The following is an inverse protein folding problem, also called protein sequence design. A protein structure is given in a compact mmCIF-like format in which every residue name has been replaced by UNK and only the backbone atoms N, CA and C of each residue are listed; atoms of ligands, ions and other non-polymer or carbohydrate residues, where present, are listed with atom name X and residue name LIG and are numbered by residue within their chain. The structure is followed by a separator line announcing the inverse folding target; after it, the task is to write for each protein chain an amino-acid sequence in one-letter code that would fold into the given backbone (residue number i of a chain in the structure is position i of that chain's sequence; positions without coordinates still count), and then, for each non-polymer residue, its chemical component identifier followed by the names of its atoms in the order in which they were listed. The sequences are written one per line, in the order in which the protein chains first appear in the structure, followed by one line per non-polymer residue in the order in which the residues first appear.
data_IF_196881363243
#
_entry.id   IF_196881363243
#
_cell.length_a   1.000
_cell.length_b   1.000
_cell.length_c   1.000
_cell.angle_alpha   90.00
_cell.angle_beta   90.00
_cell.angle_gamma   90.00
#
_symmetry.space_group_name_H-M   'P 1'
#
loop_
_entity.id
_entity.type
_entity.pdbx_description
1 polymer ?
#
# COMPACT_ATOMS: atom_id res chain seq x y z
N UNK A 1 -14.80 2.98 -23.44
CA UNK A 1 -13.79 1.91 -23.64
C UNK A 1 -12.46 2.37 -22.39
N UNK A 2 -12.63 1.07 -21.44
CA UNK A 2 -11.25 0.99 -20.86
C UNK A 2 -9.58 1.43 -21.22
N UNK A 3 -8.93 2.55 -20.72
CA UNK A 3 -8.16 2.54 -21.46
C UNK A 3 -7.35 1.71 -21.07
N UNK A 4 -6.04 2.04 -21.95
CA UNK A 4 -5.24 0.53 -21.82
C UNK A 4 -3.86 1.11 -20.65
N UNK A 5 -3.42 -0.25 -20.41
CA UNK A 5 -2.98 0.13 -18.86
C UNK A 5 -1.76 0.48 -19.51
N UNK A 6 -0.86 0.94 -18.93
CA UNK A 6 0.80 1.81 -19.46
C UNK A 6 1.97 1.11 -18.91
N UNK A 7 2.07 0.31 -18.05
CA UNK A 7 3.08 -0.68 -17.41
C UNK A 7 3.64 -1.81 -18.90
N UNK A 8 4.48 -1.98 -18.33
CA UNK A 8 4.73 -2.63 -19.86
C UNK A 8 4.80 -4.34 -19.21
N UNK A 9 4.24 -5.20 -20.42
CA UNK A 9 3.56 -6.40 -19.80
C UNK A 9 5.06 -7.46 -20.45
N UNK A 10 5.25 -8.08 -19.46
CA UNK A 10 6.38 -9.49 -20.09
C UNK A 10 5.91 -10.44 -19.89
N UNK A 11 5.89 -11.40 -20.79
CA UNK A 11 5.46 -12.94 -21.16
C UNK A 11 6.70 -13.50 -20.55
N UNK A 12 6.35 -14.59 -19.89
CA UNK A 12 7.01 -15.66 -19.01
C UNK A 12 6.00 -17.24 -19.10
N UNK A 13 7.02 -18.32 -18.75
CA UNK A 13 6.17 -19.46 -19.33
C UNK A 13 5.38 -20.19 -18.73
N UNK A 14 5.74 -19.46 -17.12
CA UNK A 14 4.17 -20.19 -15.91
C UNK A 14 4.71 -19.12 -14.62
N UNK A 15 3.55 -19.18 -13.75
CA UNK A 15 3.79 -18.98 -12.39
C UNK A 15 5.14 -18.66 -11.90
N UNK A 16 6.23 -19.47 -11.60
CA UNK A 16 7.46 -20.11 -10.82
C UNK A 16 8.47 -19.31 -11.71
N UNK A 17 8.11 -18.97 -12.63
CA UNK A 17 9.22 -18.12 -13.38
C UNK A 17 8.96 -16.74 -13.95
N UNK A 18 7.46 -16.51 -13.38
CA UNK A 18 7.49 -14.90 -13.38
C UNK A 18 7.12 -14.36 -11.43
N UNK A 19 7.74 -15.37 -10.56
CA UNK A 19 8.17 -15.19 -9.14
C UNK A 19 9.78 -15.15 -9.04
N UNK A 20 10.35 -15.86 -9.85
CA UNK A 20 11.74 -15.50 -9.92
C UNK A 20 12.03 -14.18 -10.53
N UNK A 21 11.52 -13.92 -11.58
CA UNK A 21 12.08 -12.94 -12.80
C UNK A 21 11.95 -11.06 -11.76
N UNK A 22 10.89 -11.03 -10.73
CA UNK A 22 10.06 -10.52 -10.24
C UNK A 22 11.46 -10.24 -8.72
N UNK A 23 12.22 -11.87 -8.25
CA UNK A 23 12.92 -11.81 -7.56
C UNK A 23 14.17 -11.00 -8.16
N UNK A 24 14.60 -11.77 -9.12
CA UNK A 24 15.97 -10.95 -10.18
C UNK A 24 15.64 -9.88 -10.56
N UNK A 25 14.34 -8.89 -10.94
CA UNK A 25 14.78 -7.31 -11.01
C UNK A 25 14.23 -6.67 -9.73
N UNK A 26 14.29 -7.37 -8.84
CA UNK A 26 14.40 -6.49 -7.52
C UNK A 26 13.31 -5.63 -7.09
N UNK A 27 11.59 -6.55 -7.64
CA UNK A 27 11.22 -5.86 -7.68
C UNK A 27 9.67 -5.87 -6.65
N UNK A 28 10.56 -7.25 -5.77
CA UNK A 28 9.70 -7.58 -4.49
C UNK A 28 10.45 -7.19 -3.20
N UNK A 29 10.07 -7.08 -1.93
CA UNK A 29 10.58 -6.73 -0.60
C UNK A 29 11.11 -7.82 -0.09
N UNK A 30 11.72 -9.46 -0.75
CA UNK A 30 12.21 -10.03 -0.30
C UNK A 30 11.38 -11.71 -0.38
N UNK A 31 9.88 -11.13 -0.17
CA UNK A 31 8.80 -12.33 -0.24
C UNK A 31 8.17 -12.36 -1.33
N UNK A 32 7.93 -13.90 -1.62
CA UNK A 32 6.67 -14.22 -3.09
C UNK A 32 5.91 -13.00 -3.66
N UNK A 33 5.84 -12.46 -4.63
CA UNK A 33 4.14 -11.59 -4.94
C UNK A 33 3.22 -12.39 -5.69
N UNK A 34 2.32 -11.69 -5.91
CA UNK A 34 0.99 -12.34 -7.01
C UNK A 34 1.48 -12.06 -8.22
N UNK A 35 1.69 -12.53 -9.75
CA UNK A 35 1.42 -11.85 -10.79
C UNK A 35 0.71 -10.49 -10.71
N UNK A 36 0.75 -9.49 -10.97
CA UNK A 36 0.01 -8.76 -11.47
C UNK A 36 -0.42 -8.73 -12.78
N UNK A 37 -1.39 -9.41 -13.12
CA UNK A 37 -1.72 -9.79 -14.59
C UNK A 37 -2.64 -8.25 -14.86
N UNK A 38 -2.99 -8.29 -16.44
CA UNK A 38 -3.35 -7.22 -16.87
C UNK A 38 -4.76 -7.75 -16.20
N UNK A 39 -5.48 -8.43 -16.02
CA UNK A 39 -6.73 -9.00 -16.06
C UNK A 39 -7.13 -8.30 -14.46
N UNK A 40 -5.95 -8.86 -13.35
CA UNK A 40 -6.13 -8.09 -12.37
C UNK A 40 -6.16 -7.17 -11.87
N UNK A 41 -5.13 -6.62 -12.49
CA UNK A 41 -4.81 -5.00 -12.64
C UNK A 41 -6.22 -4.37 -13.17
N UNK A 42 -6.80 -4.50 -14.35
CA UNK A 42 -8.30 -4.04 -14.29
C UNK A 42 -9.31 -4.09 -13.43
N UNK A 43 -9.35 -4.86 -12.92
CA UNK A 43 -10.52 -5.67 -11.96
C UNK A 43 -10.02 -4.88 -10.48
N UNK A 44 -8.82 -4.31 -10.09
CA UNK A 44 -8.99 -3.46 -8.84
C UNK A 44 -9.04 -2.37 -9.56
N UNK A 45 -9.12 -1.51 -10.67
CA UNK A 45 -9.16 -0.11 -11.17
C UNK A 45 -10.38 -0.12 -11.51
N UNK A 46 -11.41 -1.18 -12.10
CA UNK A 46 -12.49 -0.88 -12.46
C UNK A 46 -13.40 -0.51 -10.99
N UNK A 47 -12.98 -1.77 -9.89
CA UNK A 47 -13.46 -1.66 -8.59
C UNK A 47 -13.62 -0.61 -7.76
N UNK A 48 -12.71 -0.11 -8.03
CA UNK A 48 -12.38 1.42 -7.59
C UNK A 48 -12.84 2.68 -8.09
N UNK A 49 -13.35 2.66 -9.61
CA UNK A 49 -13.79 3.60 -10.69
C UNK A 49 -12.79 4.18 -10.95
N UNK A 50 -11.47 3.76 -11.12
CA UNK A 50 -10.46 4.84 -11.39
C UNK A 50 -9.72 5.23 -13.23
N UNK A 51 -9.22 5.43 -13.64
CA UNK A 51 -8.61 5.53 -14.78
C UNK A 51 -7.00 5.04 -14.35
N UNK A 52 -6.36 4.27 -15.25
CA UNK A 52 -4.79 4.29 -15.39
C UNK A 52 -3.97 4.81 -14.80
N UNK A 53 -4.32 6.35 -15.29
CA UNK A 53 -2.94 7.35 -15.71
C UNK A 53 -3.82 8.34 -14.28
N UNK A 54 -4.53 8.21 -13.65
CA UNK A 54 -5.12 8.77 -12.75
C UNK A 54 -4.28 9.09 -11.60
N UNK A 55 -3.79 10.21 -10.96
CA UNK A 55 -2.88 10.51 -10.66
C UNK A 55 -3.78 10.53 -8.75
N UNK A 56 -3.05 9.42 -7.99
CA UNK A 56 -3.60 9.59 -6.86
C UNK A 56 -2.38 9.80 -5.66
N UNK A 57 -1.33 10.21 -6.24
CA UNK A 57 -0.32 10.92 -4.72
C UNK A 57 0.93 11.74 -5.64
N UNK A 58 1.38 12.85 -5.45
CA UNK A 58 2.39 13.36 -5.80
C UNK A 58 3.31 13.41 -4.86
N UNK A 59 5.19 12.76 -5.12
CA UNK A 59 6.36 13.20 -4.61
C UNK A 59 7.32 13.87 -4.44
N UNK A 60 6.89 15.01 -4.45
CA UNK A 60 7.70 16.86 -5.27
C UNK A 60 8.92 15.57 -4.84
N UNK A 61 9.85 15.33 -3.80
CA UNK A 61 11.00 14.85 -3.76
C UNK A 61 11.82 14.00 -3.94
N UNK A 62 10.73 13.17 -4.93
CA UNK A 62 11.37 12.15 -5.60
C UNK A 62 11.19 12.24 -7.09
N UNK A 63 10.61 13.29 -7.27
CA UNK A 63 10.11 13.46 -8.90
C UNK A 63 9.36 12.71 -10.20
N UNK A 64 8.23 12.08 -8.76
CA UNK A 64 7.78 10.92 -8.65
C UNK A 64 5.71 11.32 -8.37
N UNK A 65 5.00 10.89 -10.09
CA UNK A 65 3.85 10.82 -9.54
C UNK A 65 2.90 9.62 -9.49
N UNK A 66 2.29 9.05 -8.44
CA UNK A 66 1.93 7.64 -8.06
C UNK A 66 0.62 7.95 -8.80
N UNK A 67 0.10 7.31 -9.64
CA UNK A 67 -0.90 6.70 -10.51
C UNK A 67 -1.89 5.62 -9.64
N UNK A 68 -3.29 5.49 -10.73
CA UNK A 68 -3.87 4.42 -9.55
C UNK A 68 -3.55 3.26 -10.30
N UNK A 69 -2.98 3.05 -11.82
CA UNK A 69 -2.25 1.83 -12.34
C UNK A 69 -0.97 1.08 -11.12
N UNK A 70 -0.20 1.92 -10.80
CA UNK A 70 1.13 2.23 -9.66
C UNK A 70 0.58 1.17 -8.70
N UNK A 71 -0.64 1.73 -8.15
CA UNK A 71 -1.35 1.35 -6.97
C UNK A 71 -1.94 -0.17 -6.84
N UNK A 72 -2.36 0.05 -8.38
CA UNK A 72 -3.32 -1.52 -8.26
C UNK A 72 -2.32 -2.70 -8.58
N UNK A 73 -1.21 -2.39 -9.40
CA UNK A 73 -0.06 -3.30 -9.79
C UNK A 73 0.80 -3.65 -8.44
N UNK A 74 0.40 -2.89 -7.83
CA UNK A 74 1.57 -3.21 -6.41
C UNK A 74 0.67 -4.07 -5.19
N UNK A 75 -0.32 -3.32 -5.08
CA UNK A 75 -1.92 -4.31 -4.70
C UNK A 75 -2.13 -5.40 -4.76
N UNK A 76 -2.09 -5.84 -5.75
CA UNK A 76 -2.50 -7.18 -6.30
C UNK A 76 -0.99 -8.06 -6.21
N UNK A 77 0.32 -7.40 -6.12
CA UNK A 77 1.35 -8.41 -5.68
C UNK A 77 1.31 -8.53 -4.12
N UNK A 78 1.13 -7.75 -3.76
CA UNK A 78 0.68 -7.45 -2.10
C UNK A 78 -0.16 -9.07 -1.77
N UNK A 79 -1.00 -8.94 -2.79
CA UNK A 79 -1.86 -10.35 -2.91
C UNK A 79 -3.59 -9.92 -1.96
N UNK A 80 -3.70 -8.43 -1.84
CA UNK A 80 -4.99 -7.93 -1.42
C UNK A 80 -6.00 -8.11 -2.38
N UNK A 81 -7.20 -7.50 -1.78
CA UNK A 81 -8.55 -7.44 -2.27
C UNK A 81 -8.48 -6.69 -3.42
N UNK A 82 -9.90 -6.12 -3.80
CA UNK A 82 -9.75 -5.19 -4.64
C UNK A 82 -10.75 -4.12 -3.64
N UNK A 83 -11.66 -5.19 -2.92
CA UNK A 83 -12.61 -4.20 -1.93
C UNK A 83 -11.35 -3.24 -1.04
N UNK A 84 -10.26 -3.41 -0.82
CA UNK A 84 -9.08 -2.73 -0.18
C UNK A 84 -9.01 -1.16 -1.04
N UNK A 85 -8.84 -1.38 -2.06
CA UNK A 85 -8.99 0.11 -2.71
C UNK A 85 -9.22 1.15 -2.13
N UNK A 86 -10.55 1.48 -1.98
CA UNK A 86 -10.64 3.13 -1.34
C UNK A 86 -10.00 3.18 -0.07
N UNK A 87 -9.40 2.10 1.00
CA UNK A 87 -8.35 2.37 2.02
C UNK A 87 -7.18 2.94 1.51
N UNK A 88 -6.42 1.89 0.27
CA UNK A 88 -5.40 2.02 -0.14
C UNK A 88 -5.43 3.59 -1.42
N UNK A 89 -5.95 3.59 -1.35
CA UNK A 89 -6.38 5.59 -2.41
C UNK A 89 -6.20 6.20 -1.26
N UNK A 90 -6.97 6.31 0.10
CA UNK A 90 -6.61 7.31 1.32
C UNK A 90 -5.23 7.15 1.80
N UNK A 91 -4.57 6.05 1.68
CA UNK A 91 -3.55 5.29 2.44
C UNK A 91 -1.97 6.41 1.63
N UNK A 92 -2.12 6.43 0.45
CA UNK A 92 -1.75 6.76 -0.08
C UNK A 92 -1.72 8.46 -0.31
N UNK A 93 -2.68 9.07 -0.70
CA UNK A 93 -3.38 10.05 -0.29
C UNK A 93 -2.87 11.07 0.80
N UNK A 94 -3.07 10.48 1.39
CA UNK A 94 -2.70 10.34 3.44
C UNK A 94 -0.86 10.60 3.26
N UNK A 95 0.10 9.80 2.71
CA UNK A 95 1.01 9.62 2.97
C UNK A 95 1.92 10.90 2.01
N UNK A 96 1.56 10.99 0.93
CA UNK A 96 1.57 11.67 -0.35
C UNK A 96 1.16 13.19 0.31
N UNK A 97 0.23 13.77 1.23
CA UNK A 97 -0.44 15.33 1.93
C UNK A 97 0.77 15.66 2.55
N UNK A 98 0.95 16.86 1.74
CA UNK A 98 1.95 18.31 1.93
C UNK A 98 2.56 17.97 4.09
N UNK A 99 1.82 18.32 4.79
CA UNK A 99 1.87 17.97 5.81
C UNK A 99 2.42 16.67 6.23
N UNK A 100 2.10 15.69 5.97
CA UNK A 100 3.04 14.54 6.13
C UNK A 100 4.86 14.35 6.03
N UNK A 101 5.03 15.30 5.14
CA UNK A 101 6.16 15.64 4.31
C UNK A 101 6.89 13.42 4.33
N UNK A 102 7.17 13.45 2.96
CA UNK A 102 7.19 12.36 2.65
C UNK A 102 8.72 11.99 3.23
N UNK A 103 9.91 12.49 2.73
CA UNK A 103 11.10 12.60 3.24
C UNK A 103 11.17 12.02 4.65
N UNK A 104 10.60 12.82 5.46
CA UNK A 104 10.93 12.32 7.07
C UNK A 104 11.01 10.52 7.17
N UNK A 105 10.69 9.42 6.36
CA UNK A 105 11.23 8.45 6.52
C UNK A 105 12.47 7.93 6.03
N UNK A 106 13.46 9.21 5.24
CA UNK A 106 14.35 8.88 4.55
C UNK A 106 15.42 9.20 6.04
N UNK A 107 15.97 8.30 7.05
CA UNK A 107 16.63 8.93 8.09
C UNK A 107 17.18 7.20 8.10
N UNK A 108 18.40 7.49 8.91
CA UNK A 108 19.20 6.01 9.49
C UNK A 108 18.30 5.26 10.28
N UNK A 109 17.48 5.66 11.38
CA UNK A 109 16.65 4.99 12.36
C UNK A 109 15.18 4.27 11.30
N UNK A 110 15.46 4.38 9.98
CA UNK A 110 14.43 3.66 9.45
C UNK A 110 12.81 3.88 10.24
N UNK A 111 12.49 5.16 9.97
CA UNK A 111 11.33 5.36 10.47
C UNK A 111 10.41 5.08 9.52
N UNK A 112 9.31 4.60 9.62
CA UNK A 112 7.80 4.11 9.10
C UNK A 112 6.41 4.50 9.17
N UNK A 113 6.03 4.90 8.42
CA UNK A 113 4.14 5.17 9.04
C UNK A 113 3.77 4.22 9.47
N UNK A 114 2.68 4.29 10.61
CA UNK A 114 1.60 3.43 10.65
C UNK A 114 0.18 3.51 10.44
N UNK A 115 -0.28 3.21 9.66
CA UNK A 115 -1.80 3.06 8.98
C UNK A 115 -2.74 2.93 10.22
N UNK A 116 -3.67 3.91 10.59
CA UNK A 116 -4.97 3.71 11.12
C UNK A 116 -6.27 3.62 10.40
N UNK A 117 -6.69 2.93 10.09
CA UNK A 117 -8.00 2.71 9.25
C UNK A 117 -8.77 3.13 10.17
N UNK A 118 -9.54 4.06 10.44
CA UNK A 118 -10.69 4.63 11.11
C UNK A 118 -12.10 4.65 10.31
N UNK A 119 -13.20 4.52 10.15
CA UNK A 119 -14.04 4.50 10.23
C UNK A 119 -15.17 3.25 9.90
N UNK A 120 -16.35 3.39 9.45
CA UNK A 120 -17.21 1.75 9.17
C UNK A 120 -16.32 0.81 8.23
N UNK A 121 -15.93 1.31 6.94
CA UNK A 121 -14.84 0.38 5.95
C UNK A 121 -13.46 -0.33 6.85
N UNK A 122 -13.23 -0.01 7.78
CA UNK A 122 -12.14 -0.89 8.53
C UNK A 122 -12.69 -1.91 9.14
N UNK A 123 -14.37 -1.86 9.85
CA UNK A 123 -14.70 -2.92 10.56
C UNK A 123 -15.27 -3.89 9.15
N UNK A 124 -16.05 -3.11 8.39
CA UNK A 124 -16.67 -4.44 7.55
C UNK A 124 -15.88 -4.83 6.80
N UNK A 125 -14.53 -4.42 6.25
CA UNK A 125 -13.10 -5.18 5.60
C UNK A 125 -12.75 -5.75 6.66
N UNK A 126 -12.46 -6.06 7.83
CA UNK A 126 -12.29 -6.98 8.27
C UNK A 126 -10.80 -6.42 8.99
N UNK A 127 -10.27 -5.39 9.05
CA UNK A 127 -9.06 -4.88 9.81
C UNK A 127 -8.63 -5.13 10.64
N UNK A 128 -7.62 -5.77 11.26
CA UNK A 128 -7.43 -5.70 12.93
C UNK A 128 -7.73 -4.85 13.54
N UNK A 129 -8.54 -4.72 14.91
CA UNK A 129 -8.39 -3.64 15.94
C UNK A 129 -7.84 -4.57 17.13
N UNK A 130 -7.92 -5.96 17.20
CA UNK A 130 -7.80 -6.49 18.62
C UNK A 130 -6.68 -7.19 18.78
N UNK A 131 -7.02 -8.71 18.91
CA UNK A 131 -5.60 -9.92 19.42
C UNK A 131 -4.28 -9.60 18.60
N UNK A 132 -2.93 -9.73 18.56
CA UNK A 132 -1.96 -9.99 17.86
C UNK A 132 -1.88 -8.17 16.60
N UNK A 133 -2.56 -7.39 16.99
CA UNK A 133 -2.70 -6.04 16.53
C UNK A 133 -1.34 -5.54 15.68
N UNK A 134 -0.25 -5.94 15.99
CA UNK A 134 1.11 -5.34 15.30
C UNK A 134 1.84 -6.60 14.66
N UNK A 135 1.01 -7.68 14.73
CA UNK A 135 1.43 -8.72 14.05
C UNK A 135 1.05 -9.17 12.32
N UNK A 136 1.96 -9.90 11.46
CA UNK A 136 1.77 -10.65 10.77
C UNK A 136 0.28 -11.78 10.95
N UNK A 137 0.07 -12.19 12.02
CA UNK A 137 -0.37 -13.48 12.18
C UNK A 137 -2.10 -13.14 11.58
N UNK A 138 -2.32 -13.01 10.78
CA UNK A 138 -3.83 -14.26 10.56
C UNK A 138 -4.74 -12.97 9.74
N UNK A 139 -4.39 -11.43 9.71
CA UNK A 139 -5.38 -10.99 9.29
C UNK A 139 -5.25 -10.35 8.08
N UNK A 140 -5.48 -10.85 7.12
CA UNK A 140 -4.97 -10.50 5.62
C UNK A 140 -5.04 -8.69 5.09
N UNK A 141 -6.66 -8.41 5.46
CA UNK A 141 -6.28 -6.82 5.38
C UNK A 141 -5.50 -6.24 5.84
N UNK A 142 -5.24 -6.38 7.20
CA UNK A 142 -3.84 -5.66 7.50
C UNK A 142 -2.28 -5.56 6.92
N UNK A 143 -2.28 -6.92 6.71
CA UNK A 143 -0.95 -7.58 6.44
C UNK A 143 -1.31 -7.00 4.76
N UNK A 144 -1.61 -7.33 4.18
CA UNK A 144 -1.64 -6.95 2.09
C UNK A 144 -1.76 -5.94 1.55
N UNK A 145 -2.80 -4.97 2.88
CA UNK A 145 -2.46 -3.61 2.48
C UNK A 145 -1.33 -2.87 2.91
N UNK A 146 -0.70 -2.85 4.03
CA UNK A 146 0.56 -2.56 4.95
C UNK A 146 1.99 -2.88 3.80
N UNK A 147 1.83 -4.01 3.07
CA UNK A 147 2.82 -4.90 2.11
C UNK A 147 2.43 -4.29 0.76
N UNK A 148 1.65 -3.36 0.21
CA UNK A 148 1.03 -3.20 -0.60
C UNK A 148 1.87 -1.77 -0.73
N UNK A 149 1.67 -0.83 0.56
CA UNK A 149 2.48 0.42 0.44
C UNK A 149 3.72 0.26 0.19
N UNK A 150 4.22 -0.48 1.04
CA UNK A 150 5.52 -0.68 1.12
C UNK A 150 6.00 -1.26 -0.18
N UNK A 151 5.40 -2.03 -0.91
CA UNK A 151 5.90 -2.67 -2.28
C UNK A 151 5.90 -1.54 -3.14
N UNK A 152 4.57 -0.20 -2.96
CA UNK A 152 4.06 0.74 -4.17
C UNK A 152 5.59 1.81 -3.72
N UNK A 153 5.83 2.00 -2.56
CA UNK A 153 7.44 2.80 -2.11
C UNK A 153 8.48 2.38 -2.72
N UNK A 154 8.69 0.78 -2.77
CA UNK A 154 9.67 0.18 -3.15
C UNK A 154 9.89 0.63 -4.92
N UNK A 155 8.83 0.16 -5.28
CA UNK A 155 8.80 -0.02 -6.89
C UNK A 155 9.05 1.80 -7.35
N UNK A 156 7.79 2.32 -6.63
CA UNK A 156 8.03 3.68 -7.61
C UNK A 156 8.11 5.04 -7.20
N UNK A 157 8.86 4.66 -5.92
CA UNK A 157 9.58 5.90 -5.22
C UNK A 157 11.36 5.82 -4.90
N UNK A 158 11.75 4.19 -5.34
CA UNK A 158 13.09 3.68 -4.42
C UNK A 158 13.17 4.09 -3.44
N UNK A 159 12.05 3.52 -2.25
CA UNK A 159 12.44 3.16 -1.06
C UNK A 159 12.78 2.20 -0.68
N UNK A 160 13.71 1.42 -1.25
CA UNK A 160 14.64 0.33 -1.31
C UNK A 160 15.76 -0.09 -1.02
N UNK A 161 16.86 -1.16 -0.22
CA UNK A 161 18.48 -1.19 -0.11
C UNK A 161 18.61 -0.31 -1.48
N UNK A 162 19.84 -0.07 -1.67
CA UNK A 162 20.71 0.39 -3.05
C UNK A 162 20.05 1.43 -3.63
N UNK A 163 18.73 1.96 -3.34
CA UNK A 163 17.65 3.17 -4.24
C UNK A 163 17.98 4.34 -3.49
N UNK A 164 17.31 5.30 -2.75
CA UNK A 164 17.37 6.45 -2.26
C UNK A 164 17.31 5.87 -0.59
N UNK A 165 16.94 4.78 -0.11
CA UNK A 165 16.42 4.60 0.80
C UNK A 165 17.74 4.42 1.77
N UNK A 166 18.25 5.03 3.18
CA UNK A 166 19.50 4.92 3.85
C UNK A 166 19.42 4.00 5.27
N UNK A 167 18.49 3.91 5.75
CA UNK A 167 17.89 2.80 7.25
C UNK A 167 18.78 2.01 7.18
N UNK A 168 19.57 2.09 8.40
CA UNK A 168 20.67 1.59 9.06
C UNK A 168 19.75 -0.27 9.24
N UNK A 169 18.95 0.22 10.48
CA UNK A 169 18.29 -1.13 11.13
C UNK A 169 16.97 -1.75 10.30
N UNK A 170 16.43 -0.99 9.17
CA UNK A 170 15.38 -1.71 8.34
C UNK A 170 13.88 -0.71 9.98
N UNK A 171 12.99 -1.78 8.73
CA UNK A 171 11.80 -1.60 10.21
C UNK A 171 10.92 -2.28 9.89
N UNK A 172 10.67 -3.39 10.62
CA UNK A 172 9.81 -4.90 9.93
C UNK A 172 8.37 -4.31 10.43
N UNK A 173 7.87 -3.03 10.56
CA UNK A 173 6.83 -2.26 9.83
C UNK A 173 6.30 -1.98 8.73
N UNK A 174 6.91 -2.63 8.04
CA UNK A 174 7.07 -2.47 6.12
C UNK A 174 5.65 -3.01 6.03
N UNK A 175 6.03 -4.54 6.37
CA UNK A 175 4.62 -5.29 6.42
C UNK A 175 3.47 -5.29 7.10
N UNK A 176 3.31 -4.51 8.15
CA UNK A 176 2.75 -4.87 8.97
C UNK A 176 1.79 -3.83 9.95
N UNK A 177 2.11 -2.91 9.56
CA UNK A 177 1.73 -1.29 10.32
C UNK A 177 0.40 -1.01 9.56
N UNK A 178 -0.55 -1.60 9.82
CA UNK A 178 -1.77 -1.56 9.33
C UNK A 178 -2.82 -1.93 9.95
N UNK A 179 -3.66 -1.14 10.87
CA UNK A 179 -4.29 -1.73 12.01
C UNK A 179 -6.12 -0.65 11.46
N UNK A 180 -6.97 -1.55 11.75
CA UNK A 180 -8.51 -0.68 12.31
C UNK A 180 -8.11 -0.06 13.60
N UNK A 181 -8.55 0.75 13.88
CA UNK A 181 -9.35 1.81 15.26
C UNK A 181 -10.56 0.70 16.04
N UNK A 182 -9.98 0.52 17.07
CA UNK A 182 -11.13 0.12 18.02
C UNK A 182 -12.06 1.19 18.11
N UNK A 183 -13.45 1.21 18.06
CA UNK A 183 -14.60 2.35 18.20
C UNK A 183 -15.78 1.76 19.57
N UNK A 184 -15.47 0.58 19.56
CA UNK A 184 -15.76 -0.14 20.88
C UNK A 184 -15.32 0.13 22.18
N UNK A 185 -14.96 1.45 22.20
CA UNK A 185 -14.36 1.86 23.85
C UNK A 185 -15.17 2.89 24.09
N UNK A 186 -14.94 3.70 25.44
CA UNK A 186 -15.44 4.56 25.98
C UNK A 186 -14.68 5.89 25.42
N UNK A 187 -14.01 5.82 24.27
CA UNK A 187 -13.23 6.98 23.74
C UNK A 187 -14.14 7.52 22.28
N UNK A 188 -14.05 8.97 22.36
CA UNK A 188 -14.33 9.88 21.29
C UNK A 188 -13.37 8.50 19.61
N UNK A 189 -13.95 8.44 18.88
CA UNK A 189 -13.15 7.53 17.64
C UNK A 189 -11.73 8.78 17.19
N UNK A 190 -11.36 8.20 16.50
CA UNK A 190 -9.86 9.24 16.05
C UNK A 190 -10.02 10.34 15.16
N UNK A 191 -11.33 10.17 14.28
CA UNK A 191 -11.52 11.20 13.80
C UNK A 191 -12.61 12.29 14.02
N UNK A 192 -13.37 12.06 15.46
CA UNK A 192 -14.04 13.09 16.21
C UNK A 192 -12.45 13.82 17.21
N UNK A 193 -11.55 12.77 17.64
CA UNK A 193 -10.58 13.28 18.29
C UNK A 193 -9.47 14.46 17.53
N UNK A 194 -9.69 14.24 16.08
CA UNK A 194 -8.71 15.15 15.11
C UNK A 194 -9.81 16.10 14.66
N UNK A 195 -11.26 16.16 14.93
CA UNK A 195 -11.73 17.48 14.73
C UNK A 195 -12.39 17.26 13.29
N UNK A 196 -13.07 16.10 12.69
CA UNK A 196 -14.09 15.32 11.74
C UNK A 196 -15.13 15.19 12.67
N UNK A 197 -16.48 15.35 11.63
CA UNK A 197 -17.81 14.97 12.36
C UNK A 197 -17.79 13.49 12.14
N UNK A 198 -18.64 13.24 13.38
CA UNK A 198 -18.76 11.51 13.81
C UNK A 198 -19.72 11.09 12.94
N UNK A 199 -20.37 11.58 11.96
CA UNK A 199 -21.07 10.76 10.65
C UNK A 199 -20.96 11.22 9.75
#
# INVERSE_FOLDING_TARGET
MSNPLIADRITVDNLDAAMELYFERGWTDGLPVVPPTEMKVMEFLDYAGLQPEQPIGDVPERDRVITAEHLAVNSVMAGCKKEYMPVLVAAVEAICHPDFKFNHMATLGSAWPMLIVNGPLGRELGFNSGMYLLSAAGNRPSSTVARAISLLFWNCTESRPNGIQRGQFGNPGRGHYCIAENEDTSWDPLHVMLGFDRE
#
